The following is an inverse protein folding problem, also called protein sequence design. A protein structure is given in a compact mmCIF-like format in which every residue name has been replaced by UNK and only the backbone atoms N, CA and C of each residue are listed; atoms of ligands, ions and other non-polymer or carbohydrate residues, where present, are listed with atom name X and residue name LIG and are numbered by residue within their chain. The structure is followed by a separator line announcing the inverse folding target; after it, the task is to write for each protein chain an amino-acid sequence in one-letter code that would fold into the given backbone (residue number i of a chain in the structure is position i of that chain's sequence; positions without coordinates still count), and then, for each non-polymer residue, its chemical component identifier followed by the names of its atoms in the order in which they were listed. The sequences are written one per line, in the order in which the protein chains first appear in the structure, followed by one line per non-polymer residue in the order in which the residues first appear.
data_IF_703070691164
#
_entry.id   IF_703070691164
#
_cell.length_a   1.000
_cell.length_b   1.000
_cell.length_c   1.000
_cell.angle_alpha   90.00
_cell.angle_beta   90.00
_cell.angle_gamma   90.00
#
_symmetry.space_group_name_H-M   'P 1'
#
loop_
_entity.id
_entity.type
_entity.pdbx_description
1 polymer ?
#
# COMPACT_ATOMS: atom_id res chain seq x y z
N UNK A 1 -0.76 -12.30 11.43
CA UNK A 1 -1.01 -11.15 10.46
C UNK A 1 -1.38 -9.85 10.85
N UNK A 2 -1.41 -9.75 12.19
CA UNK A 2 -1.55 -8.29 12.95
C UNK A 2 -0.28 -7.41 12.40
N UNK A 3 0.63 -7.79 12.87
CA UNK A 3 2.29 -7.42 12.50
C UNK A 3 2.58 -6.65 11.58
N UNK A 4 1.95 -7.27 9.96
CA UNK A 4 2.40 -7.59 8.37
C UNK A 4 1.29 -6.57 8.34
N UNK A 5 -0.53 -5.86 8.42
CA UNK A 5 -1.06 -5.25 8.51
C UNK A 5 -0.76 -3.57 8.74
N UNK A 6 -0.07 -3.36 9.94
CA UNK A 6 0.53 -2.63 10.92
C UNK A 6 1.96 -1.91 9.56
N UNK A 7 2.66 -3.21 9.51
CA UNK A 7 3.81 -2.72 8.70
C UNK A 7 3.27 -2.08 6.96
N UNK A 8 2.44 -3.16 6.60
CA UNK A 8 1.99 -1.95 5.59
C UNK A 8 1.07 -0.70 5.16
N UNK A 9 0.59 -0.59 6.52
CA UNK A 9 -0.54 0.60 6.58
C UNK A 9 0.66 1.89 6.71
N UNK A 10 1.88 1.79 7.92
CA UNK A 10 2.99 2.76 8.09
C UNK A 10 3.66 3.00 6.84
N UNK A 11 4.08 1.62 5.89
CA UNK A 11 4.69 1.54 4.18
C UNK A 11 3.97 2.60 3.39
N UNK A 12 2.39 2.32 3.32
CA UNK A 12 1.88 2.89 2.72
C UNK A 12 2.05 4.64 3.26
N UNK A 13 1.77 4.94 3.99
CA UNK A 13 1.74 6.39 4.60
C UNK A 13 2.99 6.89 4.22
N UNK A 14 4.07 6.34 4.39
CA UNK A 14 5.20 6.73 4.28
C UNK A 14 5.86 6.45 2.75
N UNK A 15 4.86 6.27 1.71
CA UNK A 15 5.28 5.91 0.47
C UNK A 15 5.74 7.34 -0.42
N UNK A 16 5.04 8.39 0.03
CA UNK A 16 4.82 9.86 -0.43
C UNK A 16 4.26 9.61 -2.09
N UNK A 17 3.43 8.40 -2.65
CA UNK A 17 3.40 8.83 -3.49
C UNK A 17 2.25 9.80 -4.00
N UNK A 18 1.27 9.97 -2.92
CA UNK A 18 0.65 11.03 -3.13
C UNK A 18 1.35 12.30 -3.97
N UNK A 19 2.47 12.54 -3.62
CA UNK A 19 3.30 14.06 -3.77
C UNK A 19 3.49 14.36 -5.23
N UNK A 20 3.39 12.74 -6.07
CA UNK A 20 3.58 13.55 -7.21
C UNK A 20 2.44 12.62 -7.80
N UNK A 21 0.97 12.68 -7.42
CA UNK A 21 -0.39 12.00 -8.25
C UNK A 21 -1.04 12.88 -9.37
N UNK A 22 -0.93 12.49 -9.76
CA UNK A 22 -1.70 13.11 -11.52
C UNK A 22 -3.38 13.30 -10.83
N UNK A 23 -3.77 12.23 -10.42
CA UNK A 23 -4.93 13.02 -9.74
C UNK A 23 -5.43 14.03 -8.54
N UNK A 24 -4.24 13.71 -7.46
CA UNK A 24 -3.89 15.55 -6.52
C UNK A 24 -3.40 16.62 -7.28
N UNK A 25 -2.62 16.49 -8.31
CA UNK A 25 -2.27 17.47 -8.84
C UNK A 25 -2.89 18.48 -9.80
N UNK A 26 -4.20 17.61 -10.48
CA UNK A 26 -4.91 18.12 -11.41
C UNK A 26 -6.14 18.52 -10.70
N UNK A 27 -6.61 17.67 -9.64
CA UNK A 27 -7.76 18.30 -9.20
C UNK A 27 -7.78 19.31 -7.74
N UNK A 28 -6.39 19.29 -7.20
CA UNK A 28 -6.07 20.30 -6.11
C UNK A 28 -6.31 18.80 -4.93
N UNK A 29 -7.15 18.10 -4.64
CA UNK A 29 -7.48 17.47 -3.93
C UNK A 29 -7.77 15.99 -4.66
N UNK A 30 -7.47 15.14 -3.38
CA UNK A 30 -7.61 13.66 -3.43
C UNK A 30 -9.08 13.12 -2.57
N UNK A 31 -10.20 12.58 -3.39
CA UNK A 31 -10.99 12.13 -2.82
C UNK A 31 -11.10 11.39 -1.67
N UNK A 32 -11.67 11.05 -0.85
CA UNK A 32 -11.60 9.95 -0.06
C UNK A 32 -11.77 8.12 -0.51
N UNK A 33 -12.29 8.29 -1.88
CA UNK A 33 -12.95 7.07 -2.57
C UNK A 33 -12.36 6.52 -2.47
N UNK A 34 -10.84 8.10 -3.63
CA UNK A 34 -9.87 7.54 -4.56
C UNK A 34 -8.73 7.01 -3.32
N UNK A 35 -8.63 7.90 -2.54
CA UNK A 35 -7.71 7.72 -1.49
C UNK A 35 -7.99 6.15 -0.73
N UNK A 36 -8.68 5.62 -0.25
CA UNK A 36 -9.13 4.64 -0.30
C UNK A 36 -8.92 2.99 -1.24
N UNK A 37 -9.42 3.65 -2.09
CA UNK A 37 -8.88 2.63 -3.17
C UNK A 37 -7.31 2.27 -3.56
N UNK A 38 -6.28 3.36 -3.40
CA UNK A 38 -4.84 3.17 -2.97
C UNK A 38 -4.08 2.66 -2.09
N UNK A 39 -5.53 2.90 -1.10
CA UNK A 39 -4.56 2.60 0.40
C UNK A 39 -4.50 1.17 0.49
N UNK A 40 -5.81 0.55 0.23
CA UNK A 40 -6.82 -1.15 0.13
C UNK A 40 -5.21 -1.57 -0.57
N UNK A 41 -5.37 -1.47 -2.30
CA UNK A 41 -4.32 -2.06 -3.29
C UNK A 41 -3.31 -2.16 -2.37
N UNK A 42 -2.52 -0.93 -2.28
CA UNK A 42 -1.54 -1.25 -1.38
C UNK A 42 -0.86 -2.20 -0.59
N UNK A 43 -1.84 -1.99 0.58
CA UNK A 43 -1.88 -2.55 1.76
C UNK A 43 -2.16 -4.41 1.33
N UNK A 44 -2.72 -4.68 -0.09
CA UNK A 44 -3.52 -6.28 -0.36
C UNK A 44 -1.88 -6.06 -1.06
N UNK A 45 -1.53 -5.35 -1.64
CA UNK A 45 0.30 -6.52 -2.43
C UNK A 45 1.04 -6.67 -1.36
N UNK A 46 1.16 -5.25 -0.54
CA UNK A 46 1.84 -5.82 0.50
C UNK A 46 2.03 -7.15 1.03
N UNK A 47 0.90 -7.48 1.68
CA UNK A 47 0.25 -8.85 2.48
C UNK A 47 0.72 -9.50 1.13
N UNK A 48 0.44 -9.92 -0.25
CA UNK A 48 0.58 -10.86 -1.21
C UNK A 48 2.21 -11.14 -1.14
N UNK A 49 2.67 -9.58 -1.51
CA UNK A 49 4.27 -10.15 -1.32
C UNK A 49 4.84 -10.32 -0.27
N UNK A 50 4.76 -10.53 1.07
CA UNK A 50 5.04 -10.86 2.36
C UNK A 50 4.94 -12.34 2.10
N UNK A 51 3.58 -12.83 1.61
CA UNK A 51 3.34 -13.97 1.79
C UNK A 51 4.36 -15.16 0.59
N UNK A 52 4.23 -14.24 -0.72
CA UNK A 52 5.49 -14.88 -1.29
C UNK A 52 6.45 -15.18 -0.80
N UNK A 53 7.21 -13.94 -0.64
CA UNK A 53 8.57 -14.01 0.30
C UNK A 53 9.15 -15.70 0.90
N UNK A 54 7.69 -15.69 2.18
CA UNK A 54 7.39 -16.57 3.24
C UNK A 54 7.65 -17.78 2.77
N UNK A 55 6.70 -18.16 1.20
CA UNK A 55 6.66 -19.31 0.76
C UNK A 55 8.11 -19.67 0.02
N UNK A 56 8.95 -18.68 -0.66
CA UNK A 56 10.45 -19.13 -0.80
C UNK A 56 11.35 -19.39 0.05
N UNK A 57 10.84 -18.79 0.77
CA UNK A 57 11.79 -18.86 2.18
C UNK A 57 11.61 -20.46 3.08
N UNK A 58 10.58 -21.07 2.70
CA UNK A 58 10.64 -22.23 3.03
C UNK A 58 10.73 -23.36 2.31
N UNK A 59 10.81 -23.27 0.62
CA UNK A 59 11.46 -23.65 -0.41
C UNK A 59 13.00 -24.17 -0.47
N UNK A 60 13.45 -22.68 0.42
CA UNK A 60 15.28 -23.22 0.30
C UNK A 60 15.15 -23.82 1.63
#
# INVERSE_FOLDING_TARGET
MKGITTAAKQANGKSRACATCPIKRNRGVCMPEVQRVCSDAFIEGFKKGVKWLQQQQKDL
#
